data_IF_503348079553
#
_entry.id   IF_503348079553
#
_cell.length_a   1.000
_cell.length_b   1.000
_cell.length_c   1.000
_cell.angle_alpha   90.00
_cell.angle_beta   90.00
_cell.angle_gamma   90.00
#
_symmetry.space_group_name_H-M   'P 1'
#
loop_
_entity.id
_entity.type
_entity.pdbx_description
1 polymer ?
#
# COMPACT_ATOMS: atom_id res chain seq x y z
N UNK A 1 28.24 13.49 8.84
CA UNK A 1 28.61 13.46 8.29
C UNK A 1 29.45 12.32 8.36
N UNK A 2 29.13 11.43 8.01
CA UNK A 2 30.12 9.90 8.07
C UNK A 2 31.24 9.68 7.61
N UNK A 3 32.59 9.26 8.24
CA UNK A 3 34.01 9.76 8.22
C UNK A 3 34.22 8.98 6.53
N UNK A 4 35.25 9.12 6.02
CA UNK A 4 35.08 8.47 4.46
C UNK A 4 36.05 7.13 4.80
N UNK A 5 35.70 5.59 4.17
CA UNK A 5 36.59 4.19 4.36
C UNK A 5 37.62 4.54 4.35
N UNK A 6 38.30 3.83 4.87
CA UNK A 6 39.93 3.75 5.47
C UNK A 6 39.91 3.20 4.00
N UNK A 7 41.05 3.15 2.96
CA UNK A 7 41.76 2.47 2.09
C UNK A 7 42.60 1.87 2.68
N UNK A 8 43.39 0.18 2.95
CA UNK A 8 43.89 -0.72 3.21
C UNK A 8 44.55 -0.94 2.18
N UNK A 9 45.77 -0.61 1.20
CA UNK A 9 46.33 -0.89 0.37
C UNK A 9 47.31 -2.38 0.64
N UNK A 10 46.72 -3.55 0.51
CA UNK A 10 47.95 -3.99 0.95
C UNK A 10 48.87 -4.33 -0.43
N UNK A 11 50.08 -4.08 -0.21
CA UNK A 11 51.23 -4.23 -1.24
C UNK A 11 51.91 -5.23 -1.41
N UNK A 12 51.37 -6.06 -2.13
CA UNK A 12 52.06 -7.36 -2.10
C UNK A 12 53.33 -7.36 -3.23
N UNK A 13 54.66 -7.11 -2.17
CA UNK A 13 55.59 -6.95 -2.87
C UNK A 13 56.46 -8.84 -3.41
N UNK A 14 55.80 -8.79 -4.86
CA UNK A 14 56.64 -10.01 -5.23
C UNK A 14 58.10 -9.96 -5.23
N UNK A 15 58.73 -10.53 -4.65
CA UNK A 15 59.99 -10.65 -4.69
C UNK A 15 60.00 -12.33 -5.73
N UNK A 16 61.46 -11.56 -6.80
CA UNK A 16 61.63 -12.52 -7.83
C UNK A 16 62.80 -13.50 -7.56
N UNK A 17 62.95 -14.97 -7.85
CA UNK A 17 64.45 -15.22 -7.66
C UNK A 17 64.73 -15.43 -8.68
N UNK A 18 65.82 -14.20 -9.05
CA UNK A 18 67.02 -14.18 -9.69
C UNK A 18 68.20 -15.42 -9.73
N UNK A 19 67.83 -16.89 -10.76
CA UNK A 19 68.63 -17.42 -11.50
C UNK A 19 69.96 -17.21 -11.61
N UNK A 20 70.71 -17.78 -11.06
CA UNK A 20 72.27 -17.45 -10.93
C UNK A 20 72.54 -18.93 -11.92
N UNK A 21 72.94 -19.10 -13.25
CA UNK A 21 73.26 -20.49 -13.86
C UNK A 21 74.53 -20.96 -13.49
N UNK A 22 74.46 -21.93 -12.38
CA UNK A 22 75.77 -22.40 -11.88
C UNK A 22 76.44 -23.55 -13.18
N UNK A 23 77.64 -22.64 -13.08
CA UNK A 23 78.85 -23.42 -13.88
C UNK A 23 79.24 -24.96 -14.23
N UNK A 24 79.30 -25.16 -15.50
CA UNK A 24 80.00 -26.81 -15.75
C UNK A 24 80.92 -27.21 -14.94
N UNK A 25 81.24 -28.39 -14.67
CA UNK A 25 82.12 -28.92 -14.42
C UNK A 25 82.59 -29.17 -15.44
N UNK A 26 84.59 -28.65 -15.65
CA UNK A 26 85.04 -29.20 -16.77
C UNK A 26 85.57 -30.21 -16.36
N UNK A 27 85.30 -31.37 -17.25
CA UNK A 27 85.92 -33.01 -17.30
C UNK A 27 87.52 -32.82 -17.65
N UNK A 28 88.08 -33.50 -16.46
CA UNK A 28 89.32 -34.05 -16.25
C UNK A 28 89.27 -35.34 -17.10
N UNK A 29 90.23 -35.19 -18.26
CA UNK A 29 90.57 -36.81 -18.91
C UNK A 29 91.87 -36.97 -18.36
N UNK A 30 91.56 -37.92 -17.38
CA UNK A 30 92.62 -38.78 -16.93
C UNK A 30 93.27 -40.09 -18.32
N UNK A 31 94.15 -39.69 -18.60
CA UNK A 31 94.79 -40.86 -19.60
C UNK A 31 95.46 -42.10 -18.99
N UNK A 32 94.77 -43.27 -19.00
CA UNK A 32 95.55 -44.05 -18.70
C UNK A 32 96.61 -44.59 -19.58
N UNK A 33 97.83 -45.13 -19.27
CA UNK A 33 99.09 -45.86 -19.94
C UNK A 33 99.22 -47.01 -19.95
N UNK A 34 99.32 -48.09 -21.03
CA UNK A 34 98.97 -49.51 -20.60
C UNK A 34 100.69 -49.70 -20.62
N UNK A 35 100.73 -50.69 -19.95
CA UNK A 35 101.95 -51.15 -19.61
C UNK A 35 101.89 -52.36 -18.26
N UNK A 36 102.51 -53.86 -18.58
CA UNK A 36 103.22 -54.20 -19.26
C UNK A 36 103.11 -55.94 -18.45
N UNK A 37 103.49 -56.92 -19.57
CA UNK A 37 103.11 -58.49 -18.80
C UNK A 37 104.46 -58.24 -17.45
N UNK A 38 104.35 -59.20 -16.84
CA UNK A 38 104.97 -59.34 -15.61
C UNK A 38 104.68 -60.56 -15.02
N UNK A 39 104.45 -61.92 -15.16
CA UNK A 39 104.58 -62.80 -14.70
C UNK A 39 105.32 -63.13 -13.31
N UNK A 40 104.55 -63.53 -12.09
CA UNK A 40 105.45 -64.26 -11.56
C UNK A 40 104.63 -65.25 -10.44
N UNK A 41 104.81 -66.52 -10.77
CA UNK A 41 104.87 -67.29 -10.05
C UNK A 41 105.13 -67.52 -8.87
N UNK A 42 104.30 -67.35 -7.87
CA UNK A 42 104.83 -68.50 -6.40
C UNK A 42 103.72 -69.06 -5.36
N UNK A 43 103.50 -70.16 -6.19
CA UNK A 43 102.82 -71.19 -4.84
C UNK A 43 103.67 -71.35 -3.54
N UNK A 44 103.19 -71.27 -2.62
CA UNK A 44 103.07 -71.24 -0.87
C UNK A 44 102.62 -70.86 0.13
N UNK A 45 102.15 -71.45 1.03
CA UNK A 45 101.63 -70.72 2.29
C UNK A 45 100.28 -70.44 2.04
N UNK A 46 99.13 -70.72 1.41
CA UNK A 46 97.74 -70.33 1.88
C UNK A 46 97.03 -71.36 3.49
N UNK A 47 97.18 -70.98 4.39
CA UNK A 47 95.83 -71.41 5.34
C UNK A 47 95.65 -70.29 6.13
N UNK A 48 95.95 -69.70 7.07
CA UNK A 48 95.72 -68.42 7.44
C UNK A 48 95.31 -66.98 6.80
N UNK A 49 96.21 -66.84 5.33
CA UNK A 49 95.87 -65.67 4.91
C UNK A 49 94.34 -65.51 4.34
N UNK A 50 94.16 -66.83 3.68
CA UNK A 50 93.01 -67.29 2.65
C UNK A 50 91.79 -67.27 3.65
N UNK A 51 91.77 -67.86 4.54
CA UNK A 51 90.46 -67.08 5.46
C UNK A 51 90.23 -65.62 6.48
N UNK A 52 90.74 -65.09 6.24
CA UNK A 52 90.86 -63.53 6.60
C UNK A 52 90.49 -63.16 4.89
N UNK A 53 90.75 -63.36 4.13
CA UNK A 53 90.25 -63.06 2.43
C UNK A 53 89.21 -62.83 2.49
N UNK A 54 88.59 -64.31 2.49
CA UNK A 54 87.41 -64.87 1.88
C UNK A 54 86.36 -64.38 3.24
N UNK A 55 86.98 -63.57 4.76
CA UNK A 55 85.48 -63.15 5.35
C UNK A 55 85.49 -61.47 4.55
N UNK A 56 87.34 -60.63 4.26
CA UNK A 56 86.70 -59.25 3.88
C UNK A 56 85.84 -59.81 2.67
N UNK A 57 86.43 -60.47 1.15
CA UNK A 57 85.38 -60.36 0.21
C UNK A 57 83.71 -60.45 0.57
N UNK A 58 83.43 -61.71 1.41
CA UNK A 58 82.05 -61.64 2.04
C UNK A 58 81.32 -60.51 2.69
N UNK A 59 82.31 -59.66 3.48
CA UNK A 59 81.74 -58.45 4.25
C UNK A 59 81.82 -57.58 2.97
N UNK A 60 82.43 -57.53 2.23
CA UNK A 60 82.12 -56.36 1.21
C UNK A 60 81.27 -56.62 0.34
N UNK A 61 81.15 -58.04 -0.57
CA UNK A 61 80.17 -58.68 -1.14
C UNK A 61 78.47 -58.57 -0.46
N UNK A 62 78.46 -58.53 0.90
CA UNK A 62 77.10 -58.37 1.45
C UNK A 62 76.48 -57.33 1.60
N UNK A 63 77.94 -55.73 1.65
CA UNK A 63 77.73 -54.38 1.94
C UNK A 63 77.04 -54.14 0.60
N UNK A 64 77.55 -54.75 -0.59
CA UNK A 64 77.28 -54.22 -1.74
C UNK A 64 76.11 -54.63 -2.11
N UNK A 65 75.63 -55.70 -1.39
CA UNK A 65 74.11 -56.50 -1.91
C UNK A 65 73.49 -55.51 -1.22
N UNK A 66 73.51 -55.45 0.58
CA UNK A 66 72.67 -54.55 1.18
C UNK A 66 72.36 -52.97 0.45
N UNK A 67 73.69 -52.48 -0.13
CA UNK A 67 73.28 -51.21 -0.95
C UNK A 67 72.34 -51.33 -1.87
N UNK A 68 72.35 -52.40 -2.52
CA UNK A 68 72.11 -52.30 -4.04
C UNK A 68 70.37 -52.85 -3.88
N UNK A 69 69.96 -53.66 -2.61
CA UNK A 69 68.75 -53.62 -2.05
C UNK A 69 67.72 -52.35 -1.82
N UNK A 70 69.16 -51.64 -0.73
CA UNK A 70 68.18 -50.78 -0.57
C UNK A 70 67.86 -49.70 -1.40
N UNK A 71 69.02 -48.84 -2.47
CA UNK A 71 69.18 -48.61 -3.26
C UNK A 71 67.82 -48.70 -4.56
N UNK A 72 67.75 -50.06 -4.63
CA UNK A 72 66.26 -50.73 -5.44
C UNK A 72 65.21 -50.73 -4.83
N UNK A 73 64.83 -50.37 -3.20
CA UNK A 73 63.95 -50.19 -2.09
C UNK A 73 63.58 -48.63 -2.31
N UNK A 74 64.87 -47.60 -2.55
CA UNK A 74 64.41 -46.26 -2.72
C UNK A 74 63.94 -46.00 -4.46
N UNK A 75 64.52 -46.55 -5.19
CA UNK A 75 63.85 -46.12 -6.35
C UNK A 75 62.50 -46.62 -6.73
N UNK A 76 62.17 -48.13 -6.59
CA UNK A 76 60.47 -48.03 -6.31
C UNK A 76 59.67 -46.70 -5.38
N UNK A 77 59.92 -46.63 -4.33
CA UNK A 77 59.64 -45.63 -3.50
C UNK A 77 59.39 -44.68 -4.46
N UNK A 78 60.59 -43.90 -4.76
CA UNK A 78 60.40 -42.92 -5.66
C UNK A 78 59.36 -42.58 -7.00
N UNK A 79 59.37 -43.43 -7.26
CA UNK A 79 58.39 -44.39 -8.27
C UNK A 79 56.94 -44.06 -7.95
N UNK A 80 56.69 -44.88 -6.83
CA UNK A 80 55.47 -44.63 -6.90
C UNK A 80 54.88 -43.24 -5.36
N UNK A 81 55.97 -42.20 -5.27
CA UNK A 81 56.04 -40.84 -4.84
C UNK A 81 55.15 -40.15 -6.42
N UNK A 82 56.44 -40.16 -7.06
CA UNK A 82 56.06 -39.77 -8.52
C UNK A 82 54.86 -39.99 -9.46
N UNK A 83 54.26 -41.07 -8.99
CA UNK A 83 52.89 -41.47 -9.43
C UNK A 83 51.71 -40.88 -8.46
N UNK A 84 51.95 -41.14 -7.33
CA UNK A 84 51.09 -40.14 -6.45
C UNK A 84 50.90 -38.49 -6.12
N UNK A 85 52.60 -38.15 -6.79
CA UNK A 85 52.89 -36.90 -7.04
C UNK A 85 51.61 -36.13 -8.17
N UNK A 86 51.52 -37.02 -9.62
CA UNK A 86 50.95 -37.02 -10.56
C UNK A 86 49.55 -37.06 -10.37
N UNK A 87 48.78 -37.75 -9.52
CA UNK A 87 47.46 -38.19 -9.29
C UNK A 87 46.72 -36.75 -8.05
N UNK A 88 47.61 -36.38 -7.44
CA UNK A 88 47.41 -34.95 -6.35
C UNK A 88 47.21 -34.24 -7.17
N UNK A 89 47.87 -34.13 -7.80
CA UNK A 89 48.02 -32.66 -9.38
C UNK A 89 47.08 -32.66 -9.95
N UNK A 90 46.44 -33.69 -11.03
CA UNK A 90 45.45 -34.04 -11.17
C UNK A 90 44.00 -33.58 -10.72
N UNK A 91 44.16 -34.26 -9.56
CA UNK A 91 43.29 -33.48 -8.38
C UNK A 91 43.09 -32.57 -8.06
N UNK A 92 44.12 -31.90 -7.68
CA UNK A 92 44.13 -30.73 -7.67
C UNK A 92 43.61 -29.55 -9.15
N UNK A 93 43.84 -30.11 -10.02
CA UNK A 93 43.11 -29.01 -11.61
C UNK A 93 41.83 -29.32 -11.70
N UNK A 94 41.21 -30.33 -11.40
CA UNK A 94 39.95 -31.01 -11.45
C UNK A 94 39.24 -30.10 -10.20
N UNK A 95 39.76 -30.15 -9.02
CA UNK A 95 38.80 -29.62 -8.19
C UNK A 95 38.80 -27.72 -8.65
N UNK A 96 40.16 -27.08 -8.96
CA UNK A 96 40.59 -25.84 -9.68
C UNK A 96 39.31 -25.42 -11.18
N UNK A 97 39.37 -26.88 -11.86
CA UNK A 97 38.23 -25.99 -13.05
C UNK A 97 36.79 -26.17 -12.40
N UNK A 98 36.59 -26.88 -11.83
CA UNK A 98 35.10 -27.13 -11.05
C UNK A 98 34.91 -26.06 -10.16
N UNK A 99 35.83 -25.48 -9.26
CA UNK A 99 35.61 -24.18 -8.73
C UNK A 99 35.75 -22.94 -9.59
N UNK A 100 36.08 -22.76 -10.66
CA UNK A 100 35.95 -22.09 -11.56
C UNK A 100 34.31 -21.76 -12.50
N UNK A 101 34.06 -23.12 -13.00
CA UNK A 101 32.90 -23.09 -13.54
C UNK A 101 32.03 -22.79 -12.69
N UNK A 102 32.18 -23.28 -11.28
CA UNK A 102 31.08 -22.96 -10.14
C UNK A 102 30.68 -21.68 -9.78
N UNK A 103 31.98 -20.34 -10.06
CA UNK A 103 32.20 -18.87 -9.95
C UNK A 103 31.97 -18.34 -10.88
N UNK A 104 31.87 -18.65 -12.07
CA UNK A 104 31.51 -18.36 -13.63
C UNK A 104 29.76 -18.31 -13.36
N UNK A 105 29.41 -19.49 -13.11
CA UNK A 105 27.81 -19.61 -12.46
C UNK A 105 27.03 -18.87 -11.63
N UNK A 106 28.07 -18.01 -10.35
CA UNK A 106 27.27 -17.69 -8.90
C UNK A 106 27.50 -15.69 -10.11
N UNK A 107 28.90 -15.90 -10.40
CA UNK A 107 29.09 -14.38 -11.18
C UNK A 107 27.86 -14.53 -12.52
N UNK A 108 27.13 -14.72 -13.46
CA UNK A 108 26.37 -15.34 -14.12
C UNK A 108 25.15 -14.47 -13.38
N UNK A 109 24.90 -15.68 -11.92
CA UNK A 109 23.07 -15.27 -11.48
C UNK A 109 23.44 -13.93 -10.60
N UNK A 110 24.91 -13.90 -10.27
CA UNK A 110 24.28 -12.13 -9.54
C UNK A 110 24.22 -10.86 -10.68
N UNK A 111 24.90 -11.35 -11.44
CA UNK A 111 24.86 -10.41 -12.46
C UNK A 111 22.66 -9.89 -12.62
N UNK A 112 22.50 -11.17 -13.21
CA UNK A 112 20.85 -11.58 -13.31
C UNK A 112 20.12 -11.19 -12.08
N UNK A 113 20.36 -11.42 -11.23
CA UNK A 113 19.62 -10.31 -10.19
C UNK A 113 19.60 -9.19 -9.62
N UNK A 114 20.98 -8.91 -9.94
CA UNK A 114 21.13 -7.40 -10.06
C UNK A 114 20.50 -6.55 -10.89
N UNK A 115 19.98 -7.06 -11.85
CA UNK A 115 19.13 -6.71 -13.04
C UNK A 115 17.70 -6.94 -12.87
N UNK A 116 17.20 -7.64 -12.07
CA UNK A 116 16.11 -7.69 -11.39
C UNK A 116 15.45 -6.92 -10.56
N UNK A 117 16.45 -6.79 -9.54
CA UNK A 117 16.34 -5.83 -8.62
C UNK A 117 16.18 -4.79 -8.74
N UNK A 118 17.32 -4.00 -9.94
CA UNK A 118 17.09 -2.54 -10.60
C UNK A 118 15.67 -2.79 -11.14
N UNK A 119 15.14 -3.53 -12.11
CA UNK A 119 13.88 -3.28 -12.37
C UNK A 119 12.69 -2.94 -11.64
N UNK A 120 12.44 -3.99 -10.05
CA UNK A 120 12.01 -3.88 -9.12
C UNK A 120 12.21 -2.29 -8.47
N UNK A 121 13.17 -2.10 -8.33
CA UNK A 121 13.31 -0.62 -7.68
C UNK A 121 12.80 0.52 -8.13
N UNK A 122 13.06 -0.11 -9.72
CA UNK A 122 12.44 1.41 -10.64
C UNK A 122 11.00 1.00 -10.45
N UNK A 123 10.42 -0.12 -11.01
CA UNK A 123 8.42 -0.04 -11.03
C UNK A 123 7.89 0.53 -9.17
N UNK A 124 8.52 0.09 -8.57
CA UNK A 124 8.40 0.67 -6.97
C UNK A 124 8.31 1.88 -6.82
N UNK A 125 9.42 2.74 -7.33
CA UNK A 125 9.60 4.15 -7.34
C UNK A 125 8.62 4.89 -8.22
N UNK A 126 8.47 4.10 -9.49
CA UNK A 126 6.96 5.04 -10.26
C UNK A 126 5.84 4.76 -9.82
N UNK A 127 5.62 3.76 -8.51
CA UNK A 127 4.45 3.00 -8.29
C UNK A 127 4.66 4.15 -6.79
N UNK A 128 4.89 4.28 -6.02
CA UNK A 128 5.11 5.25 -5.07
C UNK A 128 4.98 6.75 -5.43
N UNK A 129 5.63 7.39 -7.05
CA UNK A 129 5.49 8.57 -6.89
C UNK A 129 3.54 8.59 -7.41
N UNK A 130 3.17 7.78 -8.06
CA UNK A 130 1.87 7.39 -8.32
C UNK A 130 0.94 7.50 -6.79
N UNK A 131 1.34 6.37 -6.19
CA UNK A 131 0.47 6.57 -4.81
C UNK A 131 0.63 7.60 -3.97
N UNK A 132 1.87 8.70 -4.40
CA UNK A 132 1.23 9.80 -3.58
C UNK A 132 0.61 10.83 -4.45
N UNK A 133 0.45 10.99 -5.86
CA UNK A 133 -0.23 11.53 -6.40
C UNK A 133 -2.00 11.22 -5.94
N UNK A 134 -2.36 10.02 -5.98
CA UNK A 134 -3.53 9.35 -5.60
C UNK A 134 -3.85 10.20 -4.02
N UNK A 135 -3.10 9.72 -3.18
CA UNK A 135 -3.36 9.85 -1.51
C UNK A 135 -3.36 11.86 -1.91
N UNK A 136 -2.90 12.64 -2.24
CA UNK A 136 -2.90 13.73 -2.78
C UNK A 136 -4.50 14.37 -3.08
N UNK A 137 -4.98 13.74 -4.47
CA UNK A 137 -6.32 13.72 -4.78
C UNK A 137 -7.24 13.06 -3.63
N UNK A 138 -7.19 12.33 -2.88
CA UNK A 138 -8.15 11.67 -1.86
C UNK A 138 -8.29 12.84 -0.84
N UNK A 139 -7.42 13.50 -0.46
CA UNK A 139 -7.28 14.69 0.52
C UNK A 139 -8.17 15.76 -0.42
N UNK A 140 -8.09 16.03 -1.29
CA UNK A 140 -8.67 17.25 -1.71
C UNK A 140 -10.22 16.72 -1.99
N UNK A 141 -10.81 15.62 -2.49
CA UNK A 141 -12.00 14.75 -2.37
C UNK A 141 -12.47 15.09 -0.92
N UNK A 142 -11.84 14.83 0.19
CA UNK A 142 -11.82 14.55 1.30
C UNK A 142 -12.65 16.13 1.94
N UNK A 143 -11.80 17.07 1.82
CA UNK A 143 -12.08 18.81 2.05
C UNK A 143 -13.12 19.14 1.53
N UNK A 144 -13.47 18.84 0.41
CA UNK A 144 -14.40 19.14 -0.84
C UNK A 144 -16.08 18.74 -0.63
N UNK A 145 -15.79 17.00 -0.19
CA UNK A 145 -17.25 16.92 0.26
C UNK A 145 -17.49 17.83 2.07
N UNK A 146 -16.47 17.64 2.61
CA UNK A 146 -16.88 18.43 4.26
C UNK A 146 -17.07 19.88 3.60
N UNK A 147 -16.47 20.58 2.76
CA UNK A 147 -17.36 22.26 2.61
C UNK A 147 -18.46 21.86 2.25
N UNK A 148 -19.00 20.93 1.12
CA UNK A 148 -20.16 21.06 0.80
C UNK A 148 -21.13 20.79 1.81
N UNK A 149 -20.95 19.62 2.42
CA UNK A 149 -22.14 19.59 4.00
C UNK A 149 -22.26 20.06 4.77
N UNK A 150 -21.40 21.26 4.60
CA UNK A 150 -21.52 22.81 5.66
C UNK A 150 -22.26 23.61 4.69
N UNK A 151 -22.20 23.34 3.48
CA UNK A 151 -23.32 24.19 2.68
C UNK A 151 -24.45 23.85 2.62
N UNK A 152 -24.60 22.88 1.98
CA UNK A 152 -25.63 22.14 2.16
C UNK A 152 -26.66 22.38 3.62
N UNK A 153 -25.94 21.97 4.59
CA UNK A 153 -26.79 22.26 5.67
C UNK A 153 -26.92 23.64 6.10
N UNK A 154 -26.33 25.25 5.85
CA UNK A 154 -26.57 25.95 6.10
C UNK A 154 -27.78 26.73 5.40
N UNK A 155 -27.32 26.11 3.87
CA UNK A 155 -28.61 26.49 2.97
C UNK A 155 -29.98 25.96 3.63
N UNK A 156 -30.01 25.01 3.95
CA UNK A 156 -31.32 24.15 4.18
C UNK A 156 -31.82 25.36 5.96
N UNK A 157 -30.79 25.30 6.45
CA UNK A 157 -31.44 26.05 8.15
C UNK A 157 -31.79 27.72 7.17
N UNK A 158 -30.72 28.21 6.24
CA UNK A 158 -31.55 29.47 6.14
C UNK A 158 -32.81 29.77 5.20
N UNK A 159 -32.97 28.39 4.44
CA UNK A 159 -34.48 28.38 3.87
C UNK A 159 -35.29 28.00 4.66
N UNK A 160 -35.76 27.25 5.69
CA UNK A 160 -36.14 26.97 6.83
C UNK A 160 -36.59 28.05 7.80
N UNK A 161 -35.37 29.15 7.90
CA UNK A 161 -35.62 30.25 8.63
C UNK A 161 -36.54 31.28 8.00
N UNK A 162 -36.29 31.60 6.61
CA UNK A 162 -36.90 32.02 5.53
C UNK A 162 -38.35 31.74 5.91
N UNK A 163 -38.46 30.55 5.63
CA UNK A 163 -40.30 29.83 5.62
C UNK A 163 -40.82 30.24 6.44
N UNK A 164 -40.38 30.06 7.92
CA UNK A 164 -40.85 30.50 9.35
C UNK A 164 -40.97 31.87 9.40
N UNK A 165 -40.19 32.34 8.71
CA UNK A 165 -40.80 34.41 9.14
C UNK A 165 -41.73 34.84 7.99
N UNK A 166 -41.61 34.15 6.82
CA UNK A 166 -43.16 34.22 6.13
C UNK A 166 -43.86 33.66 6.54
N UNK A 167 -43.88 32.55 7.07
CA UNK A 167 -45.49 31.81 7.81
C UNK A 167 -45.77 32.87 9.26
N UNK A 168 -45.15 33.10 9.53
CA UNK A 168 -45.00 34.35 10.64
C UNK A 168 -45.83 35.25 10.63
N UNK A 169 -44.84 36.17 9.39
CA UNK A 169 -45.49 37.26 8.86
C UNK A 169 -47.20 37.40 8.41
N UNK A 170 -47.34 36.55 8.06
CA UNK A 170 -48.75 35.85 7.21
C UNK A 170 -49.85 35.24 8.37
N UNK A 171 -49.39 34.80 9.33
CA UNK A 171 -50.18 34.64 10.60
C UNK A 171 -50.23 36.29 11.26
N UNK A 172 -49.73 37.23 11.14
CA UNK A 172 -49.62 37.97 12.08
C UNK A 172 -50.66 38.87 11.19
N UNK A 173 -50.57 39.28 9.75
CA UNK A 173 -51.39 39.72 9.13
C UNK A 173 -52.86 39.23 9.21
N UNK A 174 -53.08 38.06 8.93
CA UNK A 174 -54.35 37.20 9.54
C UNK A 174 -55.12 37.47 10.70
N UNK A 175 -53.96 37.60 11.97
CA UNK A 175 -54.19 38.08 13.14
C UNK A 175 -54.98 39.70 13.16
N UNK A 176 -54.09 40.38 12.61
CA UNK A 176 -54.56 42.18 11.96
C UNK A 176 -55.79 42.43 11.55
N UNK A 177 -56.16 41.31 10.61
CA UNK A 177 -57.44 41.11 9.72
C UNK A 177 -58.72 40.80 10.23
N UNK A 178 -58.61 40.04 11.50
CA UNK A 178 -59.55 39.13 12.46
C UNK A 178 -59.57 40.32 13.35
N UNK A 179 -58.92 41.22 13.80
CA UNK A 179 -58.74 42.18 14.95
C UNK A 179 -60.28 43.10 14.68
N UNK A 180 -59.73 43.32 13.24
CA UNK A 180 -61.05 44.77 12.55
C UNK A 180 -61.90 43.88 11.76
N UNK A 181 -62.07 42.82 12.19
CA UNK A 181 -63.11 42.21 11.92
C UNK A 181 -64.11 41.88 13.11
N UNK A 182 -63.43 41.81 13.86
CA UNK A 182 -64.16 41.66 15.70
C UNK A 182 -64.53 43.70 16.01
N UNK A 183 -64.01 44.71 15.59
CA UNK A 183 -64.54 45.82 15.23
C UNK A 183 -65.41 46.01 14.83
N UNK A 184 -65.65 45.85 13.56
CA UNK A 184 -66.82 46.14 12.88
C UNK A 184 -68.04 45.31 13.64
N UNK A 185 -67.89 43.75 13.77
CA UNK A 185 -68.39 43.22 14.46
C UNK A 185 -69.55 44.19 15.28
N UNK A 186 -68.76 44.49 16.02
CA UNK A 186 -69.03 44.87 17.73
C UNK A 186 -69.42 46.62 17.41
N UNK A 187 -69.10 47.28 16.42
CA UNK A 187 -69.52 48.52 16.21
C UNK A 187 -71.75 48.56 15.17
N UNK A 188 -71.09 46.89 14.54
CA UNK A 188 -72.68 46.79 13.96
C UNK A 188 -73.75 46.18 14.71
N UNK A 189 -73.45 45.32 16.06
CA UNK A 189 -73.95 44.74 17.51
C UNK A 189 -74.37 45.99 18.35
N UNK A 190 -73.64 47.25 18.05
CA UNK A 190 -74.29 48.40 18.88
C UNK A 190 -75.14 49.31 18.23
N UNK A 191 -74.78 49.06 16.89
CA UNK A 191 -75.64 50.12 16.22
C UNK A 191 -77.20 49.42 16.64
N UNK A 192 -77.24 48.11 15.87
CA UNK A 192 -78.71 47.28 16.11
C UNK A 192 -79.20 47.24 17.84
N UNK A 193 -78.05 47.17 18.34
CA UNK A 193 -79.24 47.81 19.80
C UNK A 193 -79.55 49.07 20.21
N UNK A 194 -78.79 50.35 19.83
CA UNK A 194 -79.79 51.65 19.69
C UNK A 194 -81.17 51.30 18.84
N UNK A 195 -80.75 50.76 17.85
CA UNK A 195 -81.97 50.69 16.61
C UNK A 195 -83.24 49.54 17.09
N UNK A 196 -83.07 48.70 17.95
CA UNK A 196 -83.84 47.93 18.65
C UNK A 196 -83.85 48.71 20.03
N UNK A 197 -83.87 49.39 20.48
CA UNK A 197 -83.75 50.40 21.63
C UNK A 197 -84.92 51.90 21.04
N UNK A 198 -84.25 51.97 19.82
CA UNK A 198 -85.36 53.22 18.94
C UNK A 198 -86.43 52.74 18.69
N UNK A 199 -86.73 51.54 17.97
CA UNK A 199 -88.26 50.87 17.73
C UNK A 199 -88.81 51.02 18.79
N UNK A 200 -88.74 50.43 20.22
CA UNK A 200 -89.31 50.42 21.61
C UNK A 200 -89.67 51.83 21.71
N UNK A 201 -89.01 53.13 21.44
CA UNK A 201 -89.26 54.15 21.96
C UNK A 201 -90.27 54.33 21.17
N UNK A 202 -90.33 53.97 19.79
CA UNK A 202 -91.08 54.74 18.61
C UNK A 202 -92.87 53.88 19.02
N UNK A 203 -92.58 53.08 19.55
CA UNK A 203 -93.26 52.00 19.84
C UNK A 203 -94.96 52.78 20.92
N UNK A 204 -93.67 53.48 21.91
CA UNK A 204 -94.71 54.51 22.70
C UNK A 204 -95.36 56.02 22.26
N UNK A 205 -94.54 56.39 20.82
CA UNK A 205 -94.81 57.07 20.45
C UNK A 205 -96.29 57.00 19.58
N UNK A 206 -96.26 55.87 18.70
CA UNK A 206 -97.37 55.89 18.13
C UNK A 206 -98.94 55.54 18.58
N UNK A 207 -99.71 56.96 18.61
CA UNK A 207 -101.13 56.41 18.74
C UNK A 207 -102.29 56.42 17.61
N UNK A 208 -101.13 56.44 16.69
CA UNK A 208 -102.35 55.65 15.24
C UNK A 208 -101.56 54.78 14.33
N UNK A 209 -101.99 54.03 14.45
CA UNK A 209 -101.35 52.78 12.98
C UNK A 209 -101.36 53.40 11.79
N UNK A 210 -100.12 53.15 11.42
CA UNK A 210 -99.85 53.50 9.81
C UNK A 210 -99.98 52.27 8.86
N UNK A 211 -100.25 52.66 7.44
CA UNK A 211 -101.15 51.57 6.81
C UNK A 211 -99.93 51.18 6.45
N UNK A 212 -100.18 49.72 5.68
CA UNK A 212 -99.35 48.81 5.28
C UNK A 212 -98.18 48.91 4.36
N UNK A 213 -98.93 49.95 3.22
CA UNK A 213 -98.45 50.29 1.68
C UNK A 213 -97.15 51.61 1.96
N UNK A 214 -97.39 52.25 3.06
CA UNK A 214 -96.41 53.39 2.90
C UNK A 214 -94.84 52.82 4.15
N UNK A 215 -95.45 51.61 4.89
CA UNK A 215 -93.92 50.91 4.86
C UNK A 215 -93.15 49.76 3.73
N UNK A 216 -94.26 49.54 2.70
CA UNK A 216 -93.18 49.11 1.37
C UNK A 216 -92.50 49.76 1.26
N UNK A 217 -93.34 50.85 0.36
CA UNK A 217 -92.31 51.99 -0.52
C UNK A 217 -91.15 52.56 0.11
N UNK A 218 -90.69 52.42 1.87
CA UNK A 218 -89.46 52.86 2.53
C UNK A 218 -88.43 51.27 2.48
N UNK A 219 -88.97 50.24 2.38
CA UNK A 219 -88.24 49.06 2.22
C UNK A 219 -88.19 48.59 0.60
N UNK A 220 -88.95 49.07 -0.16
CA UNK A 220 -88.06 49.38 -1.57
C UNK A 220 -86.71 50.24 -1.83
N UNK A 221 -86.73 51.57 -1.54
CA UNK A 221 -85.80 52.54 -1.53
C UNK A 221 -84.60 51.69 -1.10
N UNK A 222 -84.22 50.99 0.33
CA UNK A 222 -83.19 50.31 0.92
C UNK A 222 -82.71 49.56 0.30
N UNK A 223 -83.25 48.90 -0.66
CA UNK A 223 -82.94 47.22 -1.23
C UNK A 223 -81.99 47.88 -2.31
N UNK A 224 -81.84 49.04 -2.62
CA UNK A 224 -80.71 49.40 -3.90
C UNK A 224 -79.75 49.46 -3.53
N UNK A 225 -79.26 50.02 -2.16
CA UNK A 225 -78.16 50.55 -1.50
C UNK A 225 -77.21 49.06 -1.10
N UNK A 226 -77.92 48.58 -0.41
CA UNK A 226 -77.30 46.78 -0.09
C UNK A 226 -77.05 45.99 -1.15
N UNK A 227 -77.10 46.40 -2.58
CA UNK A 227 -76.49 45.54 -4.10
C UNK A 227 -74.82 46.35 -4.11
N UNK A 228 -74.80 47.04 -3.63
CA UNK A 228 -73.37 47.55 -3.61
C UNK A 228 -72.04 47.15 -2.83
N UNK A 229 -72.76 46.35 -1.81
CA UNK A 229 -71.62 46.35 -0.58
C UNK A 229 -71.55 44.44 -0.89
N UNK A 230 -71.34 44.34 -2.53
CA UNK A 230 -71.02 43.16 -2.85
C UNK A 230 -69.47 42.94 -3.57
N UNK A 231 -68.90 43.56 -2.57
CA UNK A 231 -68.01 43.80 -2.95
C UNK A 231 -66.37 43.43 -2.10
N UNK A 232 -65.49 42.61 -2.15
CA UNK A 232 -64.45 42.19 -1.67
C UNK A 232 -64.20 41.06 -0.88
N UNK A 233 -64.83 40.49 -0.27
CA UNK A 233 -64.83 39.44 0.27
C UNK A 233 -64.56 38.34 -0.88
N UNK A 234 -65.23 38.39 -1.64
CA UNK A 234 -64.13 37.09 -2.86
C UNK A 234 -63.28 37.21 -3.28
N UNK A 235 -62.97 38.54 -3.88
CA UNK A 235 -61.53 39.02 -3.74
C UNK A 235 -60.63 39.10 -2.16
N UNK A 236 -60.54 38.75 -1.62
CA UNK A 236 -60.05 38.38 -0.40
C UNK A 236 -59.53 37.14 -0.09
N UNK A 237 -61.24 36.35 -0.71
CA UNK A 237 -60.86 34.99 -0.63
C UNK A 237 -60.14 34.35 -1.85
N UNK A 238 -60.20 35.22 -3.03
CA UNK A 238 -59.29 34.32 -3.88
C UNK A 238 -58.14 35.03 -3.75
N UNK A 239 -57.84 35.79 -3.41
CA UNK A 239 -56.47 36.17 -3.19
C UNK A 239 -56.06 35.52 -1.84
N UNK A 240 -56.69 34.98 -0.98
CA UNK A 240 -56.31 33.66 0.01
C UNK A 240 -55.73 32.48 -0.52
N UNK A 241 -57.03 31.87 -1.51
CA UNK A 241 -56.82 31.07 -2.54
C UNK A 241 -55.72 30.90 -3.18
N UNK A 242 -55.08 32.23 -3.81
CA UNK A 242 -54.03 32.24 -4.64
C UNK A 242 -52.63 32.03 -3.85
N UNK A 243 -52.52 32.63 -2.34
CA UNK A 243 -51.53 32.71 -1.53
C UNK A 243 -51.11 31.31 -0.86
N UNK A 244 -52.31 30.12 -0.71
CA UNK A 244 -52.14 29.02 -0.64
C UNK A 244 -51.71 28.18 -1.71
N UNK A 245 -51.64 28.32 -2.75
CA UNK A 245 -51.06 27.07 -3.57
C UNK A 245 -49.56 27.47 -3.40
N UNK A 246 -49.20 26.02 -2.41
CA UNK A 246 -47.75 25.77 -2.43
C UNK A 246 -47.21 25.43 -3.83
N UNK A 247 -45.93 26.04 -3.90
CA UNK A 247 -45.25 25.34 -5.44
C UNK A 247 -44.96 24.14 -4.84
N UNK A 248 -46.13 23.62 -5.92
CA UNK A 248 -46.02 21.78 -6.15
C UNK A 248 -44.61 21.56 -6.23
N UNK A 249 -43.81 20.83 -4.77
CA UNK A 249 -42.28 20.01 -5.26
C UNK A 249 -42.97 19.50 -6.38
N UNK A 250 -41.31 20.22 -7.62
CA UNK A 250 -41.31 19.82 -8.84
C UNK A 250 -40.85 17.99 -8.64
N UNK A 251 -41.42 17.43 -9.16
CA UNK A 251 -40.51 16.28 -9.87
C UNK A 251 -39.20 15.27 -9.23
N UNK A 252 -39.38 15.16 -8.01
CA UNK A 252 -37.74 14.32 -7.67
C UNK A 252 -37.81 12.95 -8.86
N UNK A 253 -36.31 13.49 -9.41
CA UNK A 253 -36.28 12.12 -10.48
C UNK A 253 -36.71 10.98 -10.23
N UNK A 254 -37.16 10.87 -11.29
CA UNK A 254 -37.79 8.93 -11.29
C UNK A 254 -36.22 7.67 -11.57
N UNK A 255 -36.79 7.19 -10.97
CA UNK A 255 -36.14 6.13 -10.02
C UNK A 255 -34.77 5.07 -10.69
N UNK A 256 -33.80 4.75 -10.19
CA UNK A 256 -33.01 2.74 -10.33
C UNK A 256 -33.79 2.17 -9.02
N UNK A 257 -34.39 1.11 -9.50
CA UNK A 257 -35.10 0.37 -8.47
C UNK A 257 -33.50 -0.57 -8.85
N UNK A 258 -33.20 -1.34 -6.90
CA UNK A 258 -32.21 -2.24 -7.18
C UNK A 258 -32.73 -3.60 -7.99
N UNK A 259 -32.75 -4.27 -8.88
CA UNK A 259 -33.32 -5.80 -9.36
C UNK A 259 -33.23 -6.48 -7.56
N UNK A 260 -34.29 -7.00 -7.14
CA UNK A 260 -33.98 -7.90 -6.55
C UNK A 260 -34.44 -9.57 -7.21
N UNK A 261 -33.00 -10.12 -7.64
CA UNK A 261 -32.29 -11.40 -8.16
C UNK A 261 -32.80 -12.82 -6.74
N UNK A 262 -33.32 -13.11 -6.42
CA UNK A 262 -33.35 -14.16 -5.48
C UNK A 262 -32.56 -14.97 -6.09
N UNK A 263 -32.59 -16.07 -5.72
CA UNK A 263 -32.01 -17.85 -5.78
C UNK A 263 -31.23 -18.84 -5.11
N UNK A 264 -31.32 -19.17 -4.26
CA UNK A 264 -30.49 -20.08 -3.84
C UNK A 264 -29.04 -20.08 -3.10
N UNK A 265 -28.84 -20.50 -1.98
CA UNK A 265 -29.28 -21.60 -1.02
C UNK A 265 -28.15 -22.51 -0.67
N UNK A 266 -27.82 -22.33 0.73
CA UNK A 266 -27.13 -23.67 1.05
C UNK A 266 -27.02 -23.66 2.49
N UNK A 267 -26.91 -24.26 3.64
CA UNK A 267 -27.67 -24.05 5.25
C UNK A 267 -26.24 -24.32 6.12
N UNK A 268 -25.94 -23.20 6.42
CA UNK A 268 -25.47 -23.98 8.19
C UNK A 268 -24.78 -24.67 8.55
N UNK A 269 -24.35 -24.99 9.93
CA UNK A 269 -23.89 -24.27 11.19
C UNK A 269 -22.96 -23.97 12.16
N UNK A 270 -22.52 -23.61 13.04
CA UNK A 270 -21.90 -23.90 14.48
C UNK A 270 -21.06 -22.93 15.23
N UNK A 271 -21.37 -22.15 15.54
CA UNK A 271 -20.59 -21.47 17.15
C UNK A 271 -19.76 -22.20 17.11
N UNK A 272 -19.00 -21.46 18.07
CA UNK A 272 -18.31 -21.50 19.41
C UNK A 272 -17.05 -20.57 19.61
N UNK A 273 -17.45 -19.51 20.70
CA UNK A 273 -15.89 -19.05 21.90
C UNK A 273 -15.61 -20.07 22.15
N UNK A 274 -14.25 -20.11 22.46
CA UNK A 274 -13.02 -20.13 23.23
C UNK A 274 -12.17 -18.89 23.61
N UNK A 275 -12.30 -18.63 25.17
CA UNK A 275 -11.33 -17.97 26.15
C UNK A 275 -9.68 -17.74 26.14
N UNK A 276 -8.97 -16.95 25.82
CA UNK A 276 -7.71 -16.43 26.36
C UNK A 276 -6.77 -17.42 26.66
N UNK A 277 -5.55 -17.43 26.64
CA UNK A 277 -4.76 -17.00 27.89
C UNK A 277 -3.47 -16.06 27.32
N UNK A 278 -2.79 -15.67 28.81
CA UNK A 278 -1.73 -14.90 28.68
C UNK A 278 -0.65 -15.76 28.75
N UNK A 279 0.78 -15.19 28.34
CA UNK A 279 2.20 -15.71 28.25
C UNK A 279 2.79 -15.18 27.81
N UNK A 280 4.09 -14.94 28.69
CA UNK A 280 5.48 -14.16 28.92
C UNK A 280 6.00 -13.30 27.82
#
# INVERSE_FOLDING_TARGET
MPPPPARNEIVLALHAPTVVPVAQPKGQKRKFTKGGDGESSQQGDSSIASGLRGKFMSLIDGMISEFGSETSRLAGELLELQGRWSETEAMLTAVKDSHSVKVLKLEVAIGELERDLGKTASSLLKEKKARKAKSLEVRRLQRQIEGDAGLSSRRIREAKDALRSEFQARLSKISAFLGSLECIRNRDLALATIEGGMAVVQSFQSETPPTLEAKEARLSGCKGDLAVVDGDFDFILADLKSACFLPTCSEGPEGEDPVLREGGGDAAPGLNEVTGEEGA
#
